data_IF_700323422292
#
_entry.id   IF_700323422292
#
_cell.length_a   1.000
_cell.length_b   1.000
_cell.length_c   1.000
_cell.angle_alpha   90.00
_cell.angle_beta   90.00
_cell.angle_gamma   90.00
#
_symmetry.space_group_name_H-M   'P 1'
#
loop_
_entity.id
_entity.type
_entity.pdbx_description
1 polymer ?
#
# COMPACT_ATOMS: atom_id res chain seq x y z
N UNK A 1 9.38 -11.45 -28.11
CA UNK A 1 8.34 -12.16 -26.79
C UNK A 1 8.80 -10.80 -26.00
N UNK A 2 8.20 -10.06 -25.64
CA UNK A 2 8.23 -9.29 -23.98
C UNK A 2 8.00 -9.84 -22.85
N UNK A 3 8.87 -10.17 -22.23
CA UNK A 3 9.34 -10.64 -20.42
C UNK A 3 7.91 -9.63 -20.00
N UNK A 4 6.89 -9.58 -19.81
CA UNK A 4 5.99 -9.21 -19.00
C UNK A 4 6.32 -9.05 -17.61
N UNK A 5 7.28 -8.61 -16.85
CA UNK A 5 8.29 -9.12 -15.43
C UNK A 5 6.39 -8.66 -14.73
N UNK A 6 6.62 -10.13 -14.18
CA UNK A 6 5.14 -10.35 -13.56
C UNK A 6 5.97 -9.37 -12.14
N UNK A 7 4.81 -8.32 -11.69
CA UNK A 7 4.92 -7.75 -10.19
C UNK A 7 4.04 -8.72 -9.38
N UNK A 8 4.84 -8.58 -7.84
CA UNK A 8 3.88 -8.93 -7.08
C UNK A 8 4.23 -8.72 -5.43
N UNK A 9 3.00 -8.64 -4.94
CA UNK A 9 3.30 -7.74 -3.79
C UNK A 9 2.68 -8.40 -2.60
N UNK A 10 3.75 -8.37 -2.01
CA UNK A 10 3.27 -9.12 -0.15
C UNK A 10 3.38 -7.64 0.56
N UNK A 11 1.97 -8.16 1.80
CA UNK A 11 1.76 -6.95 2.49
C UNK A 11 1.91 -7.79 4.04
N UNK A 12 2.15 -7.34 5.21
CA UNK A 12 1.71 -7.65 6.33
C UNK A 12 1.64 -6.67 7.30
N UNK A 13 0.66 -6.51 8.47
CA UNK A 13 0.88 -5.46 9.56
C UNK A 13 1.95 -5.89 10.34
N UNK A 14 3.02 -4.68 11.22
CA UNK A 14 3.47 -4.67 11.98
C UNK A 14 3.40 -5.10 13.39
N UNK A 15 4.10 -5.59 14.28
CA UNK A 15 3.73 -5.45 16.08
C UNK A 15 4.20 -4.24 16.22
N UNK A 16 3.57 -3.70 16.71
CA UNK A 16 4.15 -1.71 16.77
C UNK A 16 5.18 -1.34 16.26
N UNK A 17 6.17 -1.29 16.21
CA UNK A 17 7.35 -0.17 15.52
C UNK A 17 8.79 -1.63 15.06
N UNK A 18 8.26 -3.21 14.94
CA UNK A 18 8.89 -4.10 14.74
C UNK A 18 8.25 -4.57 13.22
N UNK A 19 9.19 -4.28 12.21
CA UNK A 19 8.70 -4.87 10.83
C UNK A 19 9.17 -6.39 10.89
N UNK A 20 8.02 -6.64 10.08
CA UNK A 20 7.31 -7.76 9.83
C UNK A 20 8.03 -8.96 8.89
N UNK A 21 8.77 -9.96 9.30
CA UNK A 21 9.43 -11.00 8.38
C UNK A 21 9.30 -11.47 7.14
N UNK A 22 7.73 -11.58 7.18
CA UNK A 22 7.12 -12.26 5.78
C UNK A 22 5.92 -11.59 5.50
N UNK A 23 5.61 -11.81 4.38
CA UNK A 23 4.41 -11.39 4.30
C UNK A 23 3.20 -12.35 4.86
N UNK A 24 2.04 -11.90 5.31
CA UNK A 24 0.99 -12.35 5.58
C UNK A 24 -0.11 -12.50 4.12
N UNK A 25 0.13 -11.60 3.68
CA UNK A 25 -0.70 -11.31 2.30
C UNK A 25 -0.10 -11.24 1.13
N UNK A 26 -0.37 -12.05 0.23
CA UNK A 26 0.57 -11.72 -1.18
C UNK A 26 -0.43 -11.64 -2.40
N UNK A 27 -0.39 -10.75 -3.45
CA UNK A 27 -0.97 -10.41 -4.60
C UNK A 27 -0.52 -10.26 -6.10
N UNK A 28 -1.09 -10.28 -7.08
CA UNK A 28 -0.92 -9.86 -7.85
C UNK A 28 -1.40 -8.33 -7.78
N UNK A 29 -0.60 -7.68 -9.08
CA UNK A 29 -0.59 -6.31 -9.13
C UNK A 29 -1.66 -6.42 -10.69
N UNK A 30 -2.00 -4.85 -10.89
CA UNK A 30 -2.87 -4.65 -11.83
C UNK A 30 -2.20 -3.35 -12.57
N UNK A 31 -1.58 -2.52 -12.11
CA UNK A 31 -0.63 -0.75 -12.41
C UNK A 31 0.19 -0.92 -10.85
N UNK A 32 0.41 0.27 -11.21
CA UNK A 32 2.18 1.17 -10.50
C UNK A 32 3.26 0.38 -10.11
N UNK A 33 4.01 0.87 -9.65
CA UNK A 33 5.55 0.42 -9.75
C UNK A 33 5.89 0.05 -7.86
N UNK A 34 6.36 -1.15 -7.71
CA UNK A 34 6.84 -1.88 -6.92
C UNK A 34 7.93 -0.31 -6.33
N UNK A 35 7.83 -0.22 -4.74
CA UNK A 35 8.86 0.53 -3.85
C UNK A 35 9.55 1.67 -4.77
N UNK A 36 9.84 2.39 -4.44
CA UNK A 36 10.71 3.27 -5.18
C UNK A 36 11.15 4.13 -4.28
N UNK A 37 12.43 3.80 -4.00
CA UNK A 37 13.70 5.10 -3.24
C UNK A 37 13.81 5.79 -3.69
N UNK A 38 13.23 7.29 -3.63
CA UNK A 38 13.73 8.39 -4.39
C UNK A 38 15.20 9.26 -3.16
N UNK A 39 16.12 9.09 -3.76
CA UNK A 39 17.06 9.80 -3.42
C UNK A 39 17.47 10.65 -3.68
N UNK A 40 17.47 12.58 -3.16
CA UNK A 40 17.56 13.49 -3.48
C UNK A 40 18.97 14.08 -2.72
N UNK A 41 20.25 14.25 -3.89
CA UNK A 41 21.20 14.47 -4.45
C UNK A 41 21.81 15.35 -4.32
N UNK A 42 22.22 16.51 -2.90
CA UNK A 42 22.74 17.74 -3.12
C UNK A 42 24.29 18.53 -3.44
N UNK A 43 24.74 18.89 -4.38
CA UNK A 43 25.83 19.50 -4.04
C UNK A 43 26.03 21.00 -3.58
N UNK A 44 26.89 21.18 -2.37
CA UNK A 44 27.13 22.46 -1.81
C UNK A 44 28.57 22.70 -3.18
N UNK A 45 28.21 23.71 -3.46
CA UNK A 45 29.32 24.91 -4.54
C UNK A 45 30.09 25.14 -3.48
N UNK A 46 31.76 24.83 -3.23
CA UNK A 46 32.32 25.14 -2.05
C UNK A 46 33.52 26.20 -3.37
N UNK A 47 33.67 27.37 -3.18
CA UNK A 47 34.42 27.95 -4.19
C UNK A 47 36.42 27.69 -3.46
N UNK A 48 36.58 26.53 -3.38
CA UNK A 48 38.09 25.75 -3.64
C UNK A 48 39.39 26.83 -4.19
N UNK A 49 38.71 27.68 -4.93
CA UNK A 49 39.94 28.14 -5.91
C UNK A 49 40.30 27.97 -6.95
N UNK A 50 39.11 26.36 -7.46
CA UNK A 50 39.48 26.00 -8.52
C UNK A 50 37.88 26.40 -9.44
N UNK A 51 38.21 26.17 -10.85
CA UNK A 51 37.09 26.88 -11.67
C UNK A 51 35.91 25.68 -11.59
N UNK A 52 36.42 24.51 -11.09
CA UNK A 52 34.78 23.31 -11.06
C UNK A 52 35.22 22.89 -9.34
N UNK A 53 33.36 22.39 -9.58
CA UNK A 53 33.03 22.29 -8.00
C UNK A 53 34.01 21.25 -8.06
N UNK A 54 34.41 20.89 -6.69
CA UNK A 54 34.89 19.36 -5.72
C UNK A 54 33.87 18.27 -5.97
N UNK A 55 34.21 17.39 -6.62
CA UNK A 55 33.74 16.05 -6.88
C UNK A 55 32.66 15.74 -5.53
N UNK A 56 34.02 15.68 -4.40
CA UNK A 56 33.75 15.31 -2.51
C UNK A 56 32.42 16.31 -2.21
N UNK A 57 31.84 17.32 -2.67
CA UNK A 57 30.74 17.42 -2.06
C UNK A 57 29.03 17.10 -2.15
N UNK A 58 29.03 16.05 -2.98
CA UNK A 58 28.02 15.51 -3.17
C UNK A 58 27.83 14.54 -1.96
N UNK A 59 26.44 15.22 -0.96
CA UNK A 59 25.76 14.28 -0.07
C UNK A 59 24.12 14.11 -0.45
N UNK A 60 23.75 13.10 0.14
CA UNK A 60 22.36 12.45 0.20
C UNK A 60 21.74 13.83 0.96
N UNK A 61 21.28 14.04 0.78
CA UNK A 61 20.18 15.14 1.60
C UNK A 61 18.95 14.55 1.78
N UNK A 62 18.16 13.98 0.99
CA UNK A 62 16.92 12.89 1.37
C UNK A 62 16.30 11.95 0.96
N UNK A 63 15.60 10.77 1.92
CA UNK A 63 15.54 9.73 0.88
C UNK A 63 14.70 9.66 1.11
N UNK A 64 13.02 9.35 0.32
CA UNK A 64 11.74 9.23 0.03
C UNK A 64 11.62 7.78 -0.23
N UNK A 65 11.05 6.92 0.63
CA UNK A 65 10.37 5.45 0.39
C UNK A 65 9.09 5.72 0.39
N UNK A 66 8.72 6.04 -1.46
CA UNK A 66 6.83 5.66 -1.11
C UNK A 66 6.83 4.13 -1.78
N UNK A 67 5.63 3.52 -1.42
CA UNK A 67 4.97 2.50 -2.19
C UNK A 67 3.64 2.75 -3.10
N UNK A 68 3.91 2.56 -3.95
CA UNK A 68 2.75 3.08 -4.89
C UNK A 68 2.05 2.20 -5.61
N UNK A 69 1.14 1.23 -6.10
CA UNK A 69 0.36 0.48 -6.81
C UNK A 69 -1.36 0.28 -6.70
N UNK A 70 -1.27 -0.35 -7.47
CA UNK A 70 -3.28 -0.96 -8.00
C UNK A 70 -2.94 -2.58 -8.08
N UNK A 71 -4.13 -3.02 -7.28
CA UNK A 71 -4.33 -4.58 -7.15
C UNK A 71 -5.61 -4.56 -7.59
N UNK A 72 -6.44 -6.13 -7.63
CA UNK A 72 -8.07 -6.33 -7.29
C UNK A 72 -8.11 -5.80 -6.06
N UNK A 73 -9.45 -5.53 -5.68
CA UNK A 73 -10.07 -5.96 -4.63
C UNK A 73 -10.02 -7.11 -3.51
N UNK A 74 -9.29 -8.17 -3.57
CA UNK A 74 -9.60 -9.49 -2.62
C UNK A 74 -10.13 -9.46 -1.48
N UNK A 75 -10.61 -10.84 -1.09
CA UNK A 75 -11.73 -10.61 -0.27
C UNK A 75 -10.47 -10.56 1.36
N UNK A 76 -9.07 -11.04 1.22
CA UNK A 76 -8.25 -11.33 2.27
C UNK A 76 -7.79 -9.81 2.40
N UNK A 77 -7.54 -9.47 1.62
CA UNK A 77 -6.59 -7.82 1.45
C UNK A 77 -7.18 -6.57 1.81
N UNK A 78 -8.35 -6.38 1.05
CA UNK A 78 -9.72 -5.20 1.48
C UNK A 78 -9.22 -5.09 2.93
N UNK A 79 -9.80 -5.76 3.59
CA UNK A 79 -9.58 -5.50 4.99
C UNK A 79 -8.51 -4.93 5.81
N UNK A 80 -7.64 -5.40 5.36
CA UNK A 80 -6.24 -4.68 5.86
C UNK A 80 -6.23 -3.52 5.31
N UNK A 81 -6.44 -3.57 4.11
CA UNK A 81 -6.06 -1.88 3.35
C UNK A 81 -6.91 -0.98 4.15
N UNK A 82 -8.03 -1.14 4.04
CA UNK A 82 -9.16 -0.60 4.67
C UNK A 82 -8.84 -0.22 6.33
N UNK A 83 -7.84 -1.16 6.95
CA UNK A 83 -7.70 -1.27 8.47
C UNK A 83 -6.45 -0.44 8.57
N UNK A 84 -5.45 -0.60 7.54
CA UNK A 84 -4.59 0.23 7.45
C UNK A 84 -5.00 1.78 7.54
N UNK A 85 -5.77 2.35 6.55
CA UNK A 85 -5.92 4.04 5.96
C UNK A 85 -6.98 4.34 6.93
N UNK A 86 -7.67 3.87 7.53
CA UNK A 86 -8.75 4.09 8.87
C UNK A 86 -8.46 4.23 10.29
N UNK A 87 -7.21 2.99 10.30
CA UNK A 87 -6.83 2.90 11.48
C UNK A 87 -7.53 1.74 13.26
N UNK A 88 -9.05 1.66 12.50
CA UNK A 88 -9.64 0.92 13.56
C UNK A 88 -10.85 -0.27 13.23
N UNK A 89 -10.35 -1.87 13.59
CA UNK A 89 -11.67 -2.57 12.60
C UNK A 89 -11.82 -3.20 13.79
N UNK A 90 -13.22 -3.39 13.90
CA UNK A 90 -14.09 -4.66 14.94
C UNK A 90 -14.82 -6.11 14.17
N UNK A 91 -13.99 -7.21 13.87
CA UNK A 91 -14.35 -8.17 13.67
C UNK A 91 -15.13 -9.15 14.55
N UNK A 92 -16.43 -9.30 13.85
CA UNK A 92 -17.82 -10.16 14.83
C UNK A 92 -17.85 -11.11 13.72
N UNK A 93 -18.16 -12.28 14.41
CA UNK A 93 -18.92 -13.63 13.64
C UNK A 93 -19.88 -13.49 13.01
N UNK A 94 -20.17 -13.87 12.13
CA UNK A 94 -21.77 -13.67 11.60
C UNK A 94 -22.27 -15.32 11.77
N UNK A 95 -23.19 -14.95 12.63
CA UNK A 95 -24.46 -16.07 13.32
C UNK A 95 -24.66 -17.10 11.98
N UNK A 96 -24.96 -18.32 12.50
CA UNK A 96 -25.25 -19.01 11.90
C UNK A 96 -24.32 -19.36 10.29
N UNK A 97 -23.03 -18.93 10.22
CA UNK A 97 -22.09 -18.85 8.98
C UNK A 97 -20.62 -19.00 9.72
N UNK A 98 -20.40 -20.38 9.99
CA UNK A 98 -18.60 -20.78 10.04
C UNK A 98 -17.78 -19.78 9.24
N UNK A 99 -16.84 -19.48 10.07
CA UNK A 99 -15.69 -18.80 9.17
C UNK A 99 -15.99 -17.49 7.96
N UNK A 100 -16.74 -16.86 8.73
CA UNK A 100 -17.87 -15.50 7.85
C UNK A 100 -17.35 -14.47 9.32
N UNK A 101 -17.04 -13.47 8.50
CA UNK A 101 -17.03 -12.27 9.45
C UNK A 101 -17.92 -11.16 9.30
N UNK A 102 -18.12 -10.40 9.95
CA UNK A 102 -18.33 -8.95 9.80
C UNK A 102 -17.29 -8.23 10.13
N UNK A 103 -17.00 -7.30 9.53
CA UNK A 103 -15.74 -6.33 9.52
C UNK A 103 -16.65 -4.54 9.75
N UNK A 104 -16.03 -3.92 10.77
CA UNK A 104 -16.74 -2.59 10.97
C UNK A 104 -15.37 -1.64 10.99
N UNK A 105 -15.06 -0.89 9.71
CA UNK A 105 -13.77 -0.24 10.12
C UNK A 105 -14.27 0.72 10.34
N UNK A 106 -13.67 1.85 11.19
CA UNK A 106 -13.96 3.13 11.58
C UNK A 106 -12.67 4.03 11.78
N UNK A 107 -12.58 4.88 11.67
CA UNK A 107 -11.37 6.07 11.93
C UNK A 107 -10.57 5.82 13.31
N UNK A 108 -9.53 5.50 13.27
CA UNK A 108 -8.81 5.20 14.67
C UNK A 108 -7.88 6.98 15.04
N UNK A 109 -7.09 6.57 15.99
CA UNK A 109 -6.27 7.81 16.64
C UNK A 109 -5.01 7.49 15.77
N UNK A 110 -4.56 6.45 15.71
CA UNK A 110 -3.20 5.94 15.28
C UNK A 110 -3.32 5.04 13.88
N UNK A 111 -2.39 5.06 13.15
CA UNK A 111 -2.58 4.37 11.58
C UNK A 111 -1.79 3.11 11.63
N UNK A 112 -2.14 2.03 11.73
CA UNK A 112 -1.35 0.40 11.69
C UNK A 112 -0.13 0.77 11.14
N UNK A 113 0.78 0.18 11.27
CA UNK A 113 2.25 0.03 10.36
C UNK A 113 2.50 -0.91 9.53
N UNK A 114 2.71 -0.90 8.03
CA UNK A 114 2.91 -1.80 7.88
C UNK A 114 4.06 -2.00 6.96
N UNK A 115 4.72 -3.52 6.66
CA UNK A 115 5.50 -3.61 5.61
C UNK A 115 4.96 -4.32 4.19
N UNK A 116 5.81 -3.80 3.29
CA UNK A 116 5.65 -4.35 1.91
C UNK A 116 7.05 -4.56 1.50
N UNK A 117 6.60 -5.81 0.44
CA UNK A 117 7.32 -6.88 -0.41
C UNK A 117 7.23 -6.48 -1.95
N UNK A 118 7.65 -5.94 -2.62
CA UNK A 118 7.60 -5.77 -4.40
C UNK A 118 8.62 -6.84 -4.46
N UNK A 119 8.54 -7.71 -5.30
CA UNK A 119 8.94 -8.36 -5.72
C UNK A 119 8.65 -8.40 -7.63
N UNK A 120 10.13 -8.40 -8.48
CA UNK A 120 10.13 -7.95 -9.86
C UNK A 120 11.03 -8.91 -10.15
N UNK A 121 10.86 -9.71 -11.23
CA UNK A 121 11.17 -10.90 -12.15
C UNK A 121 10.80 -12.09 -11.93
N UNK A 122 10.78 -13.06 -12.26
CA UNK A 122 10.42 -14.93 -12.50
C UNK A 122 11.47 -15.11 -11.26
N UNK A 123 10.59 -16.38 -10.95
CA UNK A 123 11.00 -17.47 -9.70
C UNK A 123 12.57 -18.00 -9.53
N UNK A 124 13.52 -17.25 -11.06
CA UNK A 124 14.68 -17.92 -10.96
C UNK A 124 15.79 -16.30 -11.13
N UNK A 125 15.30 -15.60 -11.34
CA UNK A 125 16.06 -14.23 -11.07
C UNK A 125 15.45 -12.96 -10.70
N UNK A 126 14.62 -13.46 -9.17
CA UNK A 126 13.71 -12.48 -8.22
C UNK A 126 14.36 -11.56 -7.60
N UNK A 127 14.27 -10.30 -8.04
CA UNK A 127 14.59 -9.27 -7.06
C UNK A 127 13.28 -8.64 -5.92
N UNK A 128 13.70 -8.78 -4.89
CA UNK A 128 12.87 -8.00 -3.68
C UNK A 128 12.73 -7.10 -2.91
N UNK A 129 12.00 -6.30 -2.95
CA UNK A 129 12.49 -5.14 -2.54
C UNK A 129 11.14 -5.15 -1.09
N UNK A 130 11.89 -5.02 0.14
CA UNK A 130 10.77 -4.65 1.27
C UNK A 130 11.24 -2.82 1.88
N UNK A 131 9.98 -2.33 2.07
CA UNK A 131 10.03 -1.16 2.50
C UNK A 131 9.43 -1.44 3.93
N UNK A 132 9.63 -1.13 4.97
CA UNK A 132 8.62 -1.10 6.66
C UNK A 132 8.71 0.16 7.13
N UNK A 133 7.77 0.34 8.08
CA UNK A 133 7.28 1.45 8.76
C UNK A 133 6.22 2.03 8.02
N UNK A 134 5.18 1.66 7.04
CA UNK A 134 4.83 1.87 5.98
C UNK A 134 3.20 2.48 6.60
N UNK A 135 2.79 3.85 6.27
CA UNK A 135 1.45 4.14 6.48
C UNK A 135 0.87 4.56 5.28
N UNK A 136 -0.18 4.23 4.97
CA UNK A 136 -1.26 4.68 3.92
C UNK A 136 -1.46 5.79 3.72
N UNK A 137 -0.73 6.58 2.56
CA UNK A 137 -1.58 7.91 2.63
C UNK A 137 -2.46 7.67 2.07
N UNK A 138 -2.72 7.18 0.36
CA UNK A 138 -4.24 7.16 0.51
C UNK A 138 -5.14 5.94 -0.39
N UNK A 139 -6.04 5.76 -0.39
CA UNK A 139 -6.67 4.20 -0.57
C UNK A 139 -7.52 4.97 -1.37
N UNK A 140 -7.74 4.06 -2.67
CA UNK A 140 -8.57 4.24 -3.90
C UNK A 140 -9.40 3.43 -3.75
N UNK A 141 -10.89 3.12 -4.03
CA UNK A 141 -11.51 2.07 -4.55
C UNK A 141 -12.25 2.60 -5.52
N UNK A 142 -12.41 1.86 -6.94
CA UNK A 142 -13.01 2.42 -8.01
C UNK A 142 -13.57 0.73 -8.84
N UNK A 143 -14.92 0.88 -8.86
CA UNK A 143 -15.88 0.00 -10.30
C UNK A 143 -15.88 1.09 -11.10
N UNK A 144 -16.15 0.16 -12.48
CA UNK A 144 -17.00 0.67 -13.30
C UNK A 144 -17.75 -0.48 -13.76
N UNK A 145 -19.06 -0.67 -14.25
CA UNK A 145 -20.05 -1.33 -14.73
C UNK A 145 -19.66 -3.04 -13.82
N UNK A 146 -19.67 -3.68 -14.87
CA UNK A 146 -19.41 -5.25 -14.14
C UNK A 146 -18.03 -4.99 -13.92
N UNK A 147 -17.06 -4.02 -13.98
CA UNK A 147 -15.73 -4.93 -13.85
C UNK A 147 -15.22 -5.11 -12.71
N UNK A 148 -14.31 -5.50 -12.22
CA UNK A 148 -14.10 -6.12 -10.92
C UNK A 148 -13.31 -4.70 -9.81
N UNK A 149 -13.51 -5.07 -8.85
CA UNK A 149 -13.65 -3.89 -7.55
C UNK A 149 -11.63 -3.40 -7.92
N UNK A 150 -11.42 -2.04 -8.31
CA UNK A 150 -10.08 -2.03 -8.29
C UNK A 150 -9.60 -1.19 -6.84
N UNK A 151 -8.33 -1.25 -5.96
CA UNK A 151 -7.78 -0.50 -5.16
C UNK A 151 -6.83 -0.45 -5.64
N UNK A 152 -6.27 1.47 -5.43
CA UNK A 152 -4.55 2.41 -5.32
C UNK A 152 -4.75 2.16 -4.16
N UNK A 153 -3.37 2.31 -4.08
CA UNK A 153 -2.59 2.56 -2.36
C UNK A 153 -1.48 3.10 -3.01
N UNK A 154 -1.16 4.53 -2.25
CA UNK A 154 -0.05 5.45 -1.93
C UNK A 154 -0.03 5.18 -0.41
N UNK A 155 1.55 4.90 0.06
CA UNK A 155 2.14 4.63 1.13
C UNK A 155 3.59 5.51 1.23
N UNK A 156 3.60 5.80 2.69
CA UNK A 156 4.69 6.72 2.79
C UNK A 156 5.44 5.04 3.62
N UNK A 157 6.81 5.20 3.33
CA UNK A 157 7.71 4.29 4.56
C UNK A 157 8.97 5.27 5.05
N UNK A 158 9.31 3.99 5.96
CA UNK A 158 10.30 4.97 6.88
C UNK A 158 11.80 4.46 5.99
N UNK A 159 12.00 2.92 5.75
CA UNK A 159 13.11 2.15 5.27
C UNK A 159 12.87 1.30 4.51
N UNK A 160 14.22 1.13 3.56
CA UNK A 160 13.68 0.12 2.71
C UNK A 160 15.50 -0.75 2.74
N UNK A 161 15.03 -2.23 2.01
CA UNK A 161 16.33 -3.22 2.00
C UNK A 161 15.96 -4.20 0.69
N UNK A 162 16.70 -4.21 0.27
CA UNK A 162 16.72 -5.47 -0.78
C UNK A 162 17.45 -6.53 -0.21
N UNK A 163 16.35 -7.42 -1.02
CA UNK A 163 16.53 -8.92 -0.73
C UNK A 163 16.93 -9.60 -2.10
N UNK A 164 17.09 -11.14 -1.96
CA UNK A 164 17.54 -11.39 -2.71
C UNK A 164 16.13 -12.46 -3.10
N UNK A 165 15.39 -12.97 -2.11
CA UNK A 165 14.28 -13.89 -2.22
C UNK A 165 12.87 -13.94 -1.00
N UNK A 166 11.74 -13.64 -0.98
CA UNK A 166 11.15 -13.56 0.77
C UNK A 166 10.53 -15.33 0.48
N UNK A 167 11.38 -16.11 0.62
CA UNK A 167 10.90 -17.41 0.74
C UNK A 167 10.02 -18.09 -0.40
N UNK A 168 9.64 -19.39 0.08
CA UNK A 168 8.93 -20.24 -0.78
C UNK A 168 7.62 -19.20 -0.77
N UNK A 169 7.07 -19.23 -2.02
CA UNK A 169 5.59 -18.08 -1.84
C UNK A 169 4.50 -19.11 -2.11
N UNK A 170 3.95 -19.23 -0.74
CA UNK A 170 2.39 -19.83 -0.96
C UNK A 170 1.67 -19.09 -2.17
N UNK A 171 0.97 -19.43 -3.28
CA UNK A 171 0.46 -19.33 -4.53
C UNK A 171 -0.22 -17.81 -4.10
N UNK A 172 0.13 -16.68 -4.33
CA UNK A 172 -0.96 -15.73 -4.52
C UNK A 172 -2.56 -15.83 -4.46
N UNK A 173 -3.17 -15.06 -3.87
CA UNK A 173 -4.64 -15.02 -3.89
C UNK A 173 -5.55 -14.48 -5.44
N UNK A 174 -4.26 -14.58 -5.93
CA UNK A 174 -4.50 -14.09 -7.73
C UNK A 174 -5.58 -14.43 -8.55
N UNK A 175 -6.05 -15.70 -7.50
CA UNK A 175 -6.84 -16.28 -8.84
C UNK A 175 -8.59 -16.67 -8.25
N UNK A 176 -8.26 -16.56 -6.48
CA UNK A 176 -9.59 -16.71 -5.79
C UNK A 176 -10.34 -15.54 -5.63
N UNK A 177 -11.43 -14.73 -5.62
CA UNK A 177 -11.87 -14.22 -4.71
C UNK A 177 -11.81 -12.76 -4.40
N UNK A 178 -11.59 -11.82 -6.09
CA UNK A 178 -11.67 -10.89 -5.98
C UNK A 178 -13.81 -9.89 -6.22
N UNK A 179 -13.50 -9.23 -5.90
CA UNK A 179 -14.93 -8.41 -5.83
C UNK A 179 -15.45 -7.91 -6.66
N UNK A 180 -16.71 -8.02 -7.36
CA UNK A 180 -17.39 -7.70 -8.63
C UNK A 180 -18.74 -7.49 -8.18
N UNK A 181 -18.75 -5.99 -8.58
CA UNK A 181 -20.19 -5.26 -7.87
C UNK A 181 -21.62 -5.72 -8.80
N UNK A 182 -21.30 -6.57 -9.97
CA UNK A 182 -22.43 -6.98 -10.24
C UNK A 182 -23.31 -7.91 -9.56
N UNK A 183 -24.65 -7.39 -9.13
CA UNK A 183 -25.78 -8.34 -8.15
C UNK A 183 -26.16 -7.14 -6.71
N UNK A 184 -24.94 -6.38 -6.67
CA UNK A 184 -24.52 -5.03 -5.51
C UNK A 184 -25.81 -4.17 -5.33
N UNK A 185 -26.80 -4.11 -4.46
CA UNK A 185 -27.61 -3.03 -4.10
C UNK A 185 -27.24 -1.96 -3.67
N UNK A 186 -27.52 -0.79 -4.08
CA UNK A 186 -26.86 0.74 -4.09
C UNK A 186 -28.09 1.39 -3.43
N UNK A 187 -28.00 1.73 -2.31
CA UNK A 187 -29.00 2.26 -1.77
C UNK A 187 -29.10 3.87 -0.82
N UNK A 188 -29.67 5.00 -1.02
CA UNK A 188 -29.51 6.36 -0.47
C UNK A 188 -30.64 6.31 0.72
N UNK A 189 -29.82 6.34 2.14
CA UNK A 189 -30.55 6.13 3.17
C UNK A 189 -30.85 7.41 3.49
N UNK A 190 -31.66 8.68 3.60
CA UNK A 190 -31.81 9.53 4.42
C UNK A 190 -32.39 9.45 5.61
N UNK A 191 -31.87 9.78 6.58
CA UNK A 191 -31.81 9.60 7.93
C UNK A 191 -33.30 9.81 8.34
N UNK A 192 -34.38 9.90 7.66
CA UNK A 192 -35.89 9.73 8.17
C UNK A 192 -36.85 9.07 6.81
N UNK A 193 -36.31 8.70 6.13
CA UNK A 193 -37.18 7.91 4.55
C UNK A 193 -36.49 6.71 4.33
N UNK A 194 -37.09 5.72 3.97
CA UNK A 194 -37.01 4.68 3.15
C UNK A 194 -36.01 4.65 2.13
N UNK A 195 -34.85 4.03 2.82
CA UNK A 195 -33.93 3.56 1.69
C UNK A 195 -34.41 3.61 0.43
N UNK A 196 -34.06 4.38 -0.96
CA UNK A 196 -33.97 4.50 -2.19
C UNK A 196 -33.39 3.41 -2.77
N UNK A 197 -33.71 2.38 -3.95
CA UNK A 197 -32.87 1.80 -4.46
C UNK A 197 -32.03 2.65 -5.68
N UNK A 198 -30.58 2.42 -5.98
CA UNK A 198 -30.25 3.18 -6.43
C UNK A 198 -29.66 2.61 -8.24
N UNK A 199 -29.42 3.01 -9.04
CA UNK A 199 -28.91 2.18 -10.06
C UNK A 199 -27.63 2.92 -10.19
N UNK A 200 -26.56 2.14 -9.65
CA UNK A 200 -24.93 2.80 -9.75
C UNK A 200 -24.34 2.48 -10.92
N UNK A 201 -23.70 2.59 -12.12
CA UNK A 201 -22.94 2.61 -13.39
C UNK A 201 -21.72 2.50 -12.75
N UNK A 202 -21.18 3.29 -12.20
CA UNK A 202 -19.74 3.66 -11.90
C UNK A 202 -19.52 4.29 -10.50
N UNK A 203 -18.98 4.11 -9.78
CA UNK A 203 -18.27 4.69 -8.61
C UNK A 203 -17.06 4.40 -7.78
N UNK A 204 -16.79 5.72 -7.14
CA UNK A 204 -15.30 5.89 -6.74
C UNK A 204 -15.43 6.23 -5.29
N UNK A 205 -14.35 5.91 -4.05
CA UNK A 205 -14.08 6.24 -2.60
C UNK A 205 -12.45 6.40 -2.76
N UNK A 206 -12.42 7.89 -2.27
CA UNK A 206 -11.02 7.89 -1.75
C UNK A 206 -11.26 8.19 -0.57
N UNK A 207 -9.75 8.17 0.40
CA UNK A 207 -9.07 8.51 1.40
C UNK A 207 -7.81 8.78 1.75
N UNK A 208 -7.18 9.71 2.04
CA UNK A 208 -6.27 10.48 1.91
C UNK A 208 -6.53 10.96 3.65
N UNK A 209 -5.17 10.53 4.37
CA UNK A 209 -4.49 10.79 5.43
C UNK A 209 -3.81 12.04 5.76
N UNK A 210 -3.56 12.72 4.15
CA UNK A 210 -2.58 13.19 3.98
C UNK A 210 -1.57 13.45 4.98
N UNK A 211 -0.30 12.84 5.17
CA UNK A 211 0.63 12.11 5.97
C UNK A 211 1.67 13.36 5.43
N UNK A 212 2.47 13.53 6.66
CA UNK A 212 3.56 13.97 6.58
C UNK A 212 5.47 13.75 6.83
N UNK A 213 6.06 13.64 5.86
CA UNK A 213 7.22 12.89 6.34
C UNK A 213 8.15 13.73 6.83
N UNK A 214 8.26 14.11 8.39
CA UNK A 214 9.18 14.94 8.84
C UNK A 214 10.77 14.47 9.22
N UNK A 215 11.44 14.79 9.07
CA UNK A 215 13.16 14.73 9.36
C UNK A 215 13.80 15.59 10.56
N UNK A 216 13.94 15.09 11.14
CA UNK A 216 15.11 15.83 12.13
C UNK A 216 16.39 16.02 11.82
N UNK A 217 17.30 16.95 12.17
CA UNK A 217 18.29 17.39 11.69
C UNK A 217 19.30 16.12 12.01
N UNK A 218 20.25 15.82 11.03
CA UNK A 218 21.00 14.64 10.86
C UNK A 218 20.19 13.58 10.53
N UNK A 219 19.22 12.99 10.36
CA UNK A 219 18.05 12.08 9.84
C UNK A 219 18.28 12.18 8.25
N UNK A 220 18.62 11.39 7.39
CA UNK A 220 18.49 11.30 6.26
C UNK A 220 17.18 10.09 5.45
N UNK A 221 16.75 9.57 7.19
CA UNK A 221 15.37 8.81 7.15
C UNK A 221 13.79 9.91 7.82
N UNK A 222 12.93 9.64 7.05
CA UNK A 222 11.62 10.34 7.48
C UNK A 222 11.02 9.80 9.14
N UNK A 223 10.47 10.51 9.73
CA UNK A 223 9.80 9.99 10.57
C UNK A 223 8.06 10.18 10.03
N UNK A 224 7.61 9.57 10.07
CA UNK A 224 6.20 9.59 9.24
C UNK A 224 5.14 10.02 10.39
N UNK A 225 3.99 11.30 10.12
CA UNK A 225 3.47 11.56 11.07
C UNK A 225 1.86 11.68 10.31
N UNK A 226 1.06 11.32 11.06
CA UNK A 226 -0.30 11.68 10.27
C UNK A 226 -0.94 12.46 11.13
#
# INVERSE_FOLDING_TARGET
>A
MINVSIGMLGVALQDGDTPATQPTIKHGLTGGGLVNPERTIEQKAVACGLRANAANGAYVSEVNMGVDFETLAYADSLALYCLAAMGNIVSTPVEGKSGYHKHVITLGSVLPLLTFWGQIGDTAQQTVHKVDGCKIDTLGLTFEGNAPLDISVTAAGVDATLFQSWGDVVNPSCFDGYFVPTGGDFKIDTASQTPVDVTVTQGSFEMSNSLEAKRAAGQVVPTILA
#
